data_IF_228709571985
#
_entry.id   IF_228709571985
#
_cell.length_a   1.000
_cell.length_b   1.000
_cell.length_c   1.000
_cell.angle_alpha   90.00
_cell.angle_beta   90.00
_cell.angle_gamma   90.00
#
_symmetry.space_group_name_H-M   'P 1'
#
loop_
_entity.id
_entity.type
_entity.pdbx_description
1 polymer ?
#
# COMPACT_ATOMS: atom_id res chain seq x y z
N UNK A 1 -7.62 17.65 -29.56
CA UNK A 1 -7.86 16.75 -28.80
C UNK A 1 -7.82 17.11 -27.03
N UNK A 2 -8.45 17.40 -26.81
CA UNK A 2 -8.43 17.48 -24.77
C UNK A 2 -8.54 16.22 -24.41
N UNK A 3 -7.53 15.49 -23.88
CA UNK A 3 -7.23 14.36 -23.11
C UNK A 3 -8.32 14.57 -21.60
N UNK A 4 -9.26 13.85 -21.04
CA UNK A 4 -9.86 14.17 -20.10
C UNK A 4 -9.26 13.87 -18.96
N UNK A 5 -7.94 13.45 -19.09
CA UNK A 5 -6.88 14.23 -17.64
C UNK A 5 -6.42 14.89 -18.18
N UNK A 6 -5.90 15.72 -16.88
CA UNK A 6 -5.31 16.53 -16.48
C UNK A 6 -3.21 16.43 -17.00
N UNK A 7 -2.93 17.24 -17.78
CA UNK A 7 -1.52 17.34 -18.14
C UNK A 7 -0.62 17.52 -17.06
N UNK A 8 0.31 16.64 -16.99
CA UNK A 8 1.02 16.86 -15.48
C UNK A 8 2.53 17.26 -16.65
N UNK A 9 2.96 18.50 -16.24
CA UNK A 9 4.46 18.75 -16.55
C UNK A 9 5.68 18.85 -15.55
N UNK A 10 6.10 17.95 -15.51
CA UNK A 10 7.25 17.67 -14.47
C UNK A 10 8.78 18.46 -15.00
N UNK A 11 9.13 19.22 -14.18
CA UNK A 11 10.75 19.66 -14.42
C UNK A 11 11.54 18.85 -13.80
N UNK A 12 12.55 18.40 -15.09
CA UNK A 12 13.79 17.34 -14.12
C UNK A 12 14.88 18.39 -13.10
N UNK A 13 13.86 18.60 -11.96
CA UNK A 13 15.42 18.91 -10.30
C UNK A 13 16.15 17.52 -10.24
N UNK A 14 17.10 17.99 -9.63
CA UNK A 14 18.60 17.14 -9.18
C UNK A 14 18.21 15.66 -8.93
N UNK A 15 17.01 15.91 -8.01
CA UNK A 15 16.57 14.40 -7.42
C UNK A 15 15.74 13.46 -8.46
N UNK A 16 15.05 14.10 -9.46
CA UNK A 16 14.74 13.39 -10.70
C UNK A 16 15.62 13.02 -11.53
N UNK A 17 16.55 13.79 -12.12
CA UNK A 17 17.25 13.64 -13.01
C UNK A 17 18.34 12.10 -12.35
N UNK A 18 18.58 12.36 -11.01
CA UNK A 18 19.47 11.10 -10.08
C UNK A 18 18.71 9.83 -10.56
N UNK A 19 17.64 9.84 -10.05
CA UNK A 19 16.48 8.52 -10.39
C UNK A 19 16.34 7.91 -11.59
N UNK A 20 16.23 9.08 -13.01
CA UNK A 20 15.87 8.66 -14.16
C UNK A 20 17.76 8.27 -14.50
N UNK A 21 19.15 8.97 -14.36
CA UNK A 21 19.72 7.75 -14.71
C UNK A 21 19.83 6.45 -13.75
N UNK A 22 19.52 6.76 -12.42
CA UNK A 22 19.54 4.83 -11.76
C UNK A 22 18.24 4.26 -12.63
N UNK A 23 17.63 4.72 -13.34
CA UNK A 23 16.45 4.21 -13.68
C UNK A 23 17.13 3.83 -15.69
N UNK A 24 17.72 4.86 -15.97
CA UNK A 24 18.25 4.31 -17.39
C UNK A 24 19.85 3.13 -16.96
N UNK A 25 20.29 3.41 -16.17
CA UNK A 25 21.00 2.06 -15.19
C UNK A 25 20.37 0.85 -16.01
N UNK A 26 19.49 0.41 -15.09
CA UNK A 26 18.40 -0.58 -14.61
C UNK A 26 17.89 -1.03 -16.38
N UNK A 27 17.39 0.16 -17.01
CA UNK A 27 16.73 -0.25 -18.17
C UNK A 27 17.29 0.43 -19.45
N UNK A 28 18.51 0.18 -19.35
CA UNK A 28 19.30 0.72 -20.75
C UNK A 28 18.90 0.54 -22.10
N UNK A 29 17.98 -0.29 -22.68
CA UNK A 29 17.15 -0.32 -23.60
C UNK A 29 15.75 0.90 -24.44
N UNK A 30 15.60 1.62 -22.87
CA UNK A 30 14.88 2.67 -22.57
C UNK A 30 15.44 3.92 -23.03
N UNK A 31 15.73 4.33 -24.39
CA UNK A 31 16.31 5.47 -24.93
C UNK A 31 16.54 6.76 -24.29
N UNK A 32 14.61 6.91 -23.56
CA UNK A 32 14.02 8.06 -23.26
C UNK A 32 13.70 8.18 -21.88
N UNK A 33 14.29 9.29 -21.48
CA UNK A 33 13.90 9.71 -19.93
C UNK A 33 11.78 10.10 -19.93
N UNK A 34 11.45 10.16 -20.46
CA UNK A 34 10.28 10.56 -20.02
C UNK A 34 9.29 8.90 -20.32
N UNK A 35 9.91 7.63 -20.86
CA UNK A 35 9.79 6.67 -21.41
C UNK A 35 10.60 6.25 -19.58
N UNK A 36 11.34 5.96 -19.32
CA UNK A 36 11.78 5.92 -17.61
C UNK A 36 10.70 6.09 -16.61
N UNK A 37 10.39 7.91 -17.05
CA UNK A 37 9.45 8.41 -15.94
C UNK A 37 8.28 7.05 -15.40
N UNK A 38 7.76 7.36 -17.02
CA UNK A 38 6.87 6.29 -17.48
C UNK A 38 6.65 4.97 -16.30
N UNK A 39 8.09 4.10 -16.42
CA UNK A 39 8.21 2.85 -16.20
C UNK A 39 8.71 2.79 -14.50
N UNK A 40 9.05 4.01 -14.26
CA UNK A 40 9.47 4.18 -12.50
C UNK A 40 7.35 4.37 -12.19
N UNK A 41 6.59 5.19 -12.66
CA UNK A 41 5.32 5.42 -12.36
C UNK A 41 4.82 4.04 -11.84
N UNK A 42 4.64 3.12 -13.11
CA UNK A 42 4.30 1.64 -12.94
C UNK A 42 4.74 0.93 -12.00
N UNK A 43 6.39 0.63 -11.98
CA UNK A 43 6.84 0.29 -11.21
C UNK A 43 6.78 0.95 -9.27
N UNK A 44 6.31 1.86 -9.23
CA UNK A 44 5.92 2.32 -7.83
C UNK A 44 4.43 2.63 -7.48
N UNK A 45 3.95 2.23 -8.58
CA UNK A 45 2.24 2.04 -8.20
C UNK A 45 2.42 0.22 -7.74
N UNK A 46 2.98 -0.47 -8.61
CA UNK A 46 2.72 -2.19 -7.80
C UNK A 46 3.37 -2.34 -6.68
N UNK A 47 4.92 -1.23 -5.90
CA UNK A 47 5.30 -1.05 -4.89
C UNK A 47 4.45 -0.93 -3.98
N UNK A 48 3.61 -0.08 -4.15
CA UNK A 48 1.82 0.68 -3.10
C UNK A 48 1.03 -0.04 -2.92
N UNK A 49 0.76 -1.22 -4.35
CA UNK A 49 0.25 -2.45 -4.18
C UNK A 49 0.28 -4.00 -3.16
N UNK A 50 1.80 -3.87 -3.61
CA UNK A 50 2.56 -4.99 -2.58
C UNK A 50 2.83 -4.51 -1.58
N UNK A 51 2.83 -3.34 -1.22
CA UNK A 51 2.93 -2.88 0.09
C UNK A 51 1.68 -3.30 0.94
N UNK A 52 0.70 -2.51 0.55
CA UNK A 52 -0.90 -2.63 1.29
C UNK A 52 -1.26 -4.23 0.91
N UNK A 53 -0.93 -5.07 0.25
CA UNK A 53 -1.30 -5.96 0.37
C UNK A 53 -0.80 -7.53 1.11
N UNK A 54 0.86 -6.89 1.40
CA UNK A 54 1.37 -7.25 2.74
C UNK A 54 0.86 -7.04 3.75
N UNK A 55 0.67 -5.76 4.29
CA UNK A 55 0.08 -4.58 5.38
C UNK A 55 -1.51 -5.71 6.10
N UNK A 56 -1.90 -5.96 4.85
CA UNK A 56 -3.26 -6.53 5.23
C UNK A 56 -3.34 -8.20 5.63
N UNK A 57 -2.43 -8.71 4.99
CA UNK A 57 -2.09 -9.66 5.41
C UNK A 57 -1.62 -9.87 6.80
N UNK A 58 -0.06 -9.24 7.20
CA UNK A 58 0.05 -9.08 8.65
C UNK A 58 -0.74 -9.00 9.39
N UNK A 59 -1.78 -7.83 8.85
CA UNK A 59 -3.36 -7.63 9.80
C UNK A 59 -3.89 -8.82 9.98
N UNK A 60 -4.45 -9.67 9.21
CA UNK A 60 -4.97 -10.82 9.05
C UNK A 60 -4.22 -11.80 9.92
N UNK A 61 -2.93 -12.41 9.84
CA UNK A 61 -2.05 -12.78 10.48
C UNK A 61 -2.20 -12.38 11.80
N UNK A 62 -2.19 -11.59 12.54
CA UNK A 62 -2.25 -10.98 13.77
C UNK A 62 -3.62 -11.36 14.70
N UNK A 63 -4.61 -11.20 13.52
CA UNK A 63 -6.08 -11.37 13.90
C UNK A 63 -6.30 -12.94 14.54
N UNK A 64 -5.80 -13.67 13.04
CA UNK A 64 -5.90 -15.53 13.82
C UNK A 64 -5.15 -15.74 14.42
N UNK A 65 -3.77 -15.15 14.56
CA UNK A 65 -3.16 -15.34 15.71
C UNK A 65 -3.77 -15.37 17.25
N UNK A 66 -4.38 -14.14 17.52
CA UNK A 66 -4.82 -13.66 18.68
C UNK A 66 -6.43 -14.35 19.10
N UNK A 67 -7.15 -14.70 17.85
CA UNK A 67 -8.13 -15.33 17.90
C UNK A 67 -8.53 -16.65 18.67
N UNK A 68 -9.62 -16.24 19.50
CA UNK A 68 -9.54 -17.81 20.54
C UNK A 68 -8.95 -17.74 21.60
N UNK A 69 -7.67 -16.89 21.47
CA UNK A 69 -6.65 -17.08 22.77
C UNK A 69 -7.42 -17.10 24.21
N UNK A 70 -8.52 -16.10 24.34
CA UNK A 70 -8.75 -16.25 25.38
C UNK A 70 -10.42 -17.01 25.53
N UNK A 71 -10.49 -17.89 24.84
CA UNK A 71 -11.66 -18.79 24.43
C UNK A 71 -11.84 -20.01 26.00
N UNK A 72 -12.45 -19.78 26.32
CA UNK A 72 -12.76 -20.52 28.33
C UNK A 72 -12.45 -19.56 29.28
N UNK A 73 -11.75 -18.40 29.01
CA UNK A 73 -11.06 -17.14 30.19
C UNK A 73 -12.62 -16.23 30.94
N UNK A 74 -13.71 -16.26 30.11
CA UNK A 74 -14.76 -15.99 30.42
C UNK A 74 -16.04 -16.65 30.46
N UNK A 75 -16.81 -16.68 31.83
CA UNK A 75 -17.96 -17.04 32.15
C UNK A 75 -18.61 -17.13 30.89
N UNK A 76 -19.69 -18.36 31.23
CA UNK A 76 -20.65 -18.61 29.78
C UNK A 76 -21.77 -17.97 29.58
N UNK A 77 -21.90 -17.41 30.61
CA UNK A 77 -22.92 -15.68 30.78
C UNK A 77 -22.58 -14.08 30.84
N UNK A 78 -21.37 -14.20 30.40
CA UNK A 78 -20.26 -13.26 30.68
C UNK A 78 -20.78 -12.12 30.05
N UNK A 79 -21.03 -12.32 28.54
CA UNK A 79 -21.27 -11.62 27.84
C UNK A 79 -22.53 -10.45 27.78
N UNK A 80 -23.67 -11.60 28.26
CA UNK A 80 -24.87 -11.37 28.50
C UNK A 80 -24.85 -10.20 29.76
N UNK A 81 -24.20 -10.43 30.66
CA UNK A 81 -24.11 -9.67 31.69
C UNK A 81 -23.37 -8.62 31.36
N UNK A 82 -22.53 -8.41 30.98
CA UNK A 82 -21.89 -7.21 29.93
C UNK A 82 -22.71 -5.93 29.42
N UNK A 83 -23.82 -6.88 28.71
CA UNK A 83 -24.74 -6.08 27.61
C UNK A 83 -25.68 -5.19 28.79
N UNK A 84 -26.19 -6.02 30.00
CA UNK A 84 -27.12 -5.12 30.84
C UNK A 84 -26.62 -4.02 31.50
N UNK A 85 -25.20 -3.96 31.55
CA UNK A 85 -24.73 -2.82 31.79
C UNK A 85 -24.42 -1.31 30.94
N UNK A 86 -24.76 -1.80 29.67
CA UNK A 86 -24.46 -0.52 29.10
C UNK A 86 -26.02 -0.07 28.43
N UNK A 87 -26.54 1.73 29.00
CA UNK A 87 -27.85 2.24 28.52
C UNK A 87 -27.90 2.26 26.98
N UNK A 88 -29.28 1.90 26.13
CA UNK A 88 -29.53 1.45 24.66
C UNK A 88 -29.18 2.78 23.81
#
# INVERSE_FOLDING_TARGET
>A
MPTARPRLTITETDDVARALDDAAARWPDVPSRQQLLLKLLAQGHEALRSGRAEDAERRRQAIRRTSGALTGAYAPDHLSALREDWPA
#
